data_IF_632504145544
#
_entry.id   IF_632504145544
#
_cell.length_a   1.000
_cell.length_b   1.000
_cell.length_c   1.000
_cell.angle_alpha   90.00
_cell.angle_beta   90.00
_cell.angle_gamma   90.00
#
_symmetry.space_group_name_H-M   'P 1'
#
loop_
_entity.id
_entity.type
_entity.pdbx_description
1 polymer ?
#
# COMPACT_ATOMS: atom_id res chain seq x y z
N UNK A 1 13.80 -17.01 -18.37
CA UNK A 1 13.47 -15.47 -19.43
C UNK A 1 12.99 -16.62 -20.76
N UNK A 2 11.58 -15.86 -21.26
CA UNK A 2 11.17 -16.74 -22.12
C UNK A 2 11.38 -15.80 -23.34
N UNK A 3 11.50 -16.26 -24.55
CA UNK A 3 11.62 -15.38 -26.24
C UNK A 3 10.96 -14.35 -26.37
N UNK A 4 9.99 -14.54 -25.45
CA UNK A 4 8.94 -13.45 -25.49
C UNK A 4 9.05 -11.74 -24.76
N UNK A 5 10.09 -12.14 -24.03
CA UNK A 5 10.74 -11.51 -23.10
C UNK A 5 11.39 -10.22 -23.73
N UNK A 6 12.24 -10.41 -24.90
CA UNK A 6 12.88 -9.41 -25.71
C UNK A 6 11.91 -9.21 -26.71
N UNK A 7 11.24 -9.48 -27.12
CA UNK A 7 9.82 -8.21 -27.70
C UNK A 7 9.06 -7.72 -27.45
N UNK A 8 9.34 -7.20 -26.50
CA UNK A 8 8.26 -6.42 -25.45
C UNK A 8 8.95 -5.42 -24.95
N UNK A 9 8.38 -3.95 -25.55
CA UNK A 9 9.10 -3.06 -25.02
C UNK A 9 8.97 -2.41 -23.24
N UNK A 10 10.19 -1.61 -22.86
CA UNK A 10 10.60 -1.52 -21.50
C UNK A 10 9.65 -0.42 -21.41
N UNK A 11 8.77 0.27 -20.13
CA UNK A 11 8.31 1.45 -19.63
C UNK A 11 8.53 2.26 -19.76
N UNK A 12 8.42 3.14 -20.20
CA UNK A 12 8.76 4.19 -20.26
C UNK A 12 7.79 5.35 -20.28
N UNK A 13 7.55 6.10 -18.99
CA UNK A 13 6.63 7.05 -18.61
C UNK A 13 7.13 8.98 -19.16
N UNK A 14 7.12 9.14 -20.34
CA UNK A 14 7.19 10.45 -20.70
C UNK A 14 6.39 11.39 -21.04
N UNK A 15 5.18 11.10 -20.32
CA UNK A 15 3.63 12.32 -20.30
C UNK A 15 3.26 12.63 -19.13
N UNK A 16 3.32 13.54 -18.45
CA UNK A 16 2.81 14.27 -17.35
C UNK A 16 1.77 13.10 -16.85
N UNK A 17 1.82 12.75 -15.00
CA UNK A 17 1.35 11.52 -14.82
C UNK A 17 -0.29 12.22 -14.66
N UNK A 18 -1.47 11.81 -14.65
CA UNK A 18 -2.91 11.98 -13.87
C UNK A 18 -2.91 11.15 -12.82
N UNK A 19 -2.76 11.16 -11.61
CA UNK A 19 -3.10 10.30 -10.60
C UNK A 19 -4.16 9.92 -10.11
N UNK A 20 -5.16 8.64 -10.11
CA UNK A 20 -6.14 8.46 -9.38
C UNK A 20 -5.98 7.36 -8.49
N UNK A 21 -6.10 7.71 -6.62
CA UNK A 21 -5.88 6.74 -6.21
C UNK A 21 -6.97 6.59 -5.29
N UNK A 22 -7.84 5.34 -5.82
CA UNK A 22 -8.87 4.24 -5.21
C UNK A 22 -8.51 4.08 -3.71
N UNK A 23 -9.56 4.14 -2.95
CA UNK A 23 -8.49 3.89 -1.57
C UNK A 23 -7.55 4.67 -0.51
N UNK A 24 -7.47 5.40 -1.11
CA UNK A 24 -6.57 6.78 -1.28
C UNK A 24 -5.50 7.08 0.50
N UNK A 25 -6.76 6.34 1.29
CA UNK A 25 -5.84 6.94 3.16
C UNK A 25 -5.08 8.38 3.12
N UNK A 26 -4.02 8.07 3.42
CA UNK A 26 -3.25 10.07 3.26
C UNK A 26 -2.48 10.16 2.22
N UNK A 27 -2.67 9.57 0.92
CA UNK A 27 -1.69 9.42 -0.13
C UNK A 27 -0.70 9.08 -0.15
N UNK A 28 -0.06 7.65 0.25
CA UNK A 28 1.74 7.39 0.00
C UNK A 28 1.92 7.28 -1.56
N UNK A 29 0.98 7.28 -2.62
CA UNK A 29 1.52 6.64 -3.52
C UNK A 29 2.01 8.16 -4.34
N UNK A 30 0.59 9.52 -4.19
CA UNK A 30 1.23 10.54 -4.26
C UNK A 30 2.50 11.43 -3.36
N UNK A 31 3.07 10.66 -2.52
CA UNK A 31 4.15 10.80 -1.64
C UNK A 31 5.33 10.55 -2.47
N UNK A 32 5.18 8.93 -2.96
CA UNK A 32 6.16 8.38 -3.81
C UNK A 32 6.69 9.28 -5.26
N UNK A 33 5.28 9.64 -5.95
CA UNK A 33 5.39 10.47 -6.92
C UNK A 33 6.21 11.92 -7.00
N UNK A 34 5.88 12.32 -5.77
CA UNK A 34 6.67 13.64 -5.52
C UNK A 34 7.72 13.41 -5.11
N UNK A 35 8.56 12.33 -4.57
CA UNK A 35 9.70 12.07 -3.81
C UNK A 35 10.54 11.72 -5.06
N UNK A 36 10.09 11.19 -6.05
CA UNK A 36 10.46 10.74 -7.48
C UNK A 36 10.84 12.07 -8.16
N UNK A 37 10.21 12.67 -7.77
CA UNK A 37 10.68 14.10 -8.84
C UNK A 37 9.53 14.04 -10.18
N UNK A 38 8.72 13.12 -9.99
CA UNK A 38 7.79 12.59 -11.53
C UNK A 38 6.68 14.20 -11.58
N UNK A 39 6.28 14.30 -12.69
CA UNK A 39 4.87 15.64 -13.19
C UNK A 39 3.96 14.68 -13.32
N UNK A 40 3.49 15.04 -11.98
CA UNK A 40 1.66 14.81 -11.82
C UNK A 40 0.84 15.68 -10.76
N UNK A 41 -0.04 15.13 -11.39
CA UNK A 41 -1.31 16.05 -11.03
C UNK A 41 -2.12 14.97 -10.24
N UNK A 42 -3.05 15.42 -8.80
CA UNK A 42 -3.92 14.52 -8.12
C UNK A 42 -5.09 14.83 -9.40
N UNK A 43 -5.32 14.09 -9.70
CA UNK A 43 -6.35 13.78 -10.68
C UNK A 43 -7.84 13.23 -9.99
N UNK A 44 -7.97 12.35 -9.10
CA UNK A 44 -9.18 11.76 -8.66
C UNK A 44 -8.19 11.00 -7.12
N UNK A 45 -9.46 11.25 -6.35
CA UNK A 45 -9.28 10.96 -5.14
C UNK A 45 -10.10 9.88 -4.14
N UNK A 46 -10.42 9.17 -3.87
CA UNK A 46 -11.42 8.48 -3.63
C UNK A 46 -11.33 7.94 -2.36
N UNK A 47 -11.55 8.60 -1.25
CA UNK A 47 -11.59 7.93 0.08
C UNK A 47 -12.58 7.96 1.22
N UNK A 48 -13.54 6.66 1.78
CA UNK A 48 -14.37 7.02 2.66
C UNK A 48 -14.35 7.59 3.72
N UNK A 49 -13.14 7.71 4.37
CA UNK A 49 -12.96 7.90 5.91
C UNK A 49 -12.75 9.38 6.10
N UNK A 50 -13.77 10.21 6.55
CA UNK A 50 -13.39 11.76 7.00
C UNK A 50 -12.27 11.64 7.28
N UNK A 51 -11.39 11.53 8.37
CA UNK A 51 -10.21 11.51 8.89
C UNK A 51 -8.77 11.24 7.94
N UNK A 52 -8.94 10.26 6.79
CA UNK A 52 -8.02 10.00 5.79
C UNK A 52 -7.66 11.04 5.06
N UNK A 53 -9.17 11.29 4.55
CA UNK A 53 -9.04 12.43 3.38
C UNK A 53 -8.78 13.47 4.00
N UNK A 54 -8.90 14.23 5.24
CA UNK A 54 -8.44 15.33 6.08
C UNK A 54 -7.02 15.69 6.20
N UNK A 55 -6.56 13.66 6.62
CA UNK A 55 -5.02 13.84 6.48
C UNK A 55 -4.23 13.68 5.12
N UNK A 56 -5.01 13.55 4.18
CA UNK A 56 -4.50 13.53 2.40
C UNK A 56 -4.60 14.89 2.17
N UNK A 57 -5.73 16.16 1.73
CA UNK A 57 -5.44 17.50 2.09
C UNK A 57 -4.47 18.00 2.42
N UNK A 58 -4.38 17.59 3.68
CA UNK A 58 -3.51 18.34 5.05
C UNK A 58 -2.19 18.10 4.19
N UNK A 59 -1.29 17.11 3.55
CA UNK A 59 -0.30 16.55 3.49
C UNK A 59 0.14 16.84 2.32
N UNK A 60 -1.06 17.52 1.06
CA UNK A 60 -0.40 17.02 -0.03
C UNK A 60 -1.09 18.77 -0.41
N UNK A 61 -2.03 19.40 0.54
CA UNK A 61 -2.19 20.84 -0.34
C UNK A 61 -3.56 20.81 -1.29
N UNK A 62 -4.23 19.64 -0.90
CA UNK A 62 -5.73 19.46 -1.80
C UNK A 62 -6.97 20.17 -0.85
N UNK A 63 -8.13 19.69 -1.67
CA UNK A 63 -9.65 19.99 -1.24
C UNK A 63 -10.47 18.72 -1.39
N UNK A 64 -10.19 17.69 -1.59
CA UNK A 64 -11.03 16.09 -2.02
C UNK A 64 -11.94 16.41 -0.74
N UNK A 65 -12.95 16.09 -1.28
CA UNK A 65 -14.15 15.62 -0.33
C UNK A 65 -13.83 13.90 -0.21
N UNK A 66 -14.47 13.77 0.86
CA UNK A 66 -14.82 12.12 1.32
C UNK A 66 -16.10 11.43 -0.02
N UNK A 67 -15.55 10.52 -0.79
CA UNK A 67 -16.15 9.86 -1.47
C UNK A 67 -16.35 7.71 -1.25
N UNK A 68 -17.27 7.73 -1.32
CA UNK A 68 -17.48 6.45 -1.28
C UNK A 68 -17.59 5.26 -2.71
N UNK A 69 -16.47 4.25 -2.48
CA UNK A 69 -15.91 4.03 -3.80
C UNK A 69 -17.69 2.92 -4.58
N UNK A 70 -18.23 2.33 -3.45
CA UNK A 70 -19.77 1.73 -4.08
C UNK A 70 -20.83 2.79 -4.71
N UNK A 71 -20.01 4.21 -4.69
CA UNK A 71 -20.98 4.91 -5.48
C UNK A 71 -19.84 5.91 -6.72
N UNK A 72 -19.28 5.48 -7.06
CA UNK A 72 -18.03 6.57 -7.87
C UNK A 72 -18.26 5.55 -9.24
N UNK A 73 -18.75 5.90 -10.40
CA UNK A 73 -19.21 5.63 -11.72
C UNK A 73 -17.66 5.97 -12.95
N UNK A 74 -17.60 5.17 -13.55
CA UNK A 74 -16.57 5.61 -14.29
C UNK A 74 -16.39 7.47 -15.18
N UNK A 75 -17.37 8.11 -15.27
CA UNK A 75 -17.68 9.41 -15.42
C UNK A 75 -17.02 10.12 -14.29
N UNK A 76 -17.20 10.05 -13.43
CA UNK A 76 -16.33 10.27 -11.99
C UNK A 76 -14.85 10.26 -11.80
N UNK A 77 -13.89 9.35 -12.84
CA UNK A 77 -13.11 9.65 -13.13
C UNK A 77 -12.62 10.47 -13.50
N UNK A 78 -13.40 10.64 -14.93
CA UNK A 78 -12.73 11.65 -15.51
C UNK A 78 -11.25 11.19 -16.95
N UNK A 79 -11.34 9.85 -16.95
CA UNK A 79 -10.40 9.44 -17.69
C UNK A 79 -10.60 9.98 -19.43
N UNK A 80 -9.55 11.12 -19.93
CA UNK A 80 -9.92 11.38 -20.61
C UNK A 80 -8.10 11.80 -21.59
N UNK A 81 -7.70 11.76 -22.53
CA UNK A 81 -6.54 12.62 -23.32
C UNK A 81 -5.52 11.69 -22.63
N UNK A 82 -5.10 10.21 -23.06
CA UNK A 82 -4.99 9.24 -22.46
C UNK A 82 -3.66 9.40 -23.66
N UNK A 83 -3.53 10.51 -24.80
CA UNK A 83 -2.95 10.69 -25.77
C UNK A 83 -1.58 12.04 -25.15
N UNK A 84 -2.34 12.73 -24.34
CA UNK A 84 -1.31 13.88 -23.42
C UNK A 84 -1.28 13.63 -22.10
N UNK A 85 -1.69 12.53 -21.84
CA UNK A 85 -1.32 12.58 -19.99
C UNK A 85 -1.51 10.87 -20.11
N UNK A 86 -0.87 10.29 -18.78
CA UNK A 86 -0.75 8.85 -18.63
C UNK A 86 -1.68 8.83 -17.66
N UNK A 87 -2.39 7.98 -17.11
CA UNK A 87 -3.31 7.92 -16.17
C UNK A 87 -2.86 6.49 -15.53
N UNK A 88 -2.14 7.02 -14.36
CA UNK A 88 -1.83 6.35 -13.44
C UNK A 88 -3.04 5.97 -12.07
N UNK A 89 -3.47 4.85 -12.09
CA UNK A 89 -5.02 4.07 -11.40
C UNK A 89 -4.34 3.46 -9.99
N UNK A 90 -4.32 3.91 -8.45
CA UNK A 90 -3.69 3.14 -7.50
C UNK A 90 -5.48 2.29 -6.89
N UNK A 91 -4.87 1.29 -6.38
CA UNK A 91 -6.15 0.76 -5.40
C UNK A 91 -5.55 -0.16 -4.74
N UNK A 92 -5.59 0.19 -3.26
CA UNK A 92 -5.14 -0.43 -2.51
C UNK A 92 -6.20 -1.03 -1.51
N UNK A 93 -7.13 -1.89 -2.21
CA UNK A 93 -8.19 -2.06 -0.93
C UNK A 93 -8.39 -2.52 0.00
N UNK A 94 -8.88 -2.81 1.02
CA UNK A 94 -8.87 -2.70 2.58
C UNK A 94 -8.43 -4.84 2.42
N UNK A 95 -7.68 -5.05 3.37
CA UNK A 95 -7.17 -6.09 3.12
C UNK A 95 -7.24 -6.90 4.74
N UNK A 96 -8.33 -6.24 5.74
CA UNK A 96 -8.92 -6.76 6.86
C UNK A 96 -9.61 -8.59 6.67
N UNK A 97 -10.43 -9.10 5.60
CA UNK A 97 -10.84 -10.27 5.90
C UNK A 97 -9.71 -10.96 4.98
N UNK A 98 -8.73 -10.07 4.88
CA UNK A 98 -7.40 -11.67 3.75
C UNK A 98 -6.55 -11.79 4.57
N UNK A 99 -5.77 -10.77 6.16
CA UNK A 99 -5.15 -10.72 6.91
C UNK A 99 -5.32 -11.62 8.02
N UNK A 100 -3.82 -12.65 8.33
CA UNK A 100 -3.51 -13.27 8.85
C UNK A 100 -4.32 -12.38 10.43
N UNK A 101 -4.45 -11.66 10.85
CA UNK A 101 -4.25 -10.92 12.02
C UNK A 101 -6.08 -10.08 12.02
N UNK A 102 -6.69 -10.96 10.91
CA UNK A 102 -7.92 -10.50 10.21
C UNK A 102 -9.13 -11.89 10.68
N UNK A 103 -10.45 -11.27 10.02
CA UNK A 103 -11.42 -12.68 9.63
C UNK A 103 -11.13 -13.63 8.75
N UNK A 104 -10.08 -13.25 8.27
CA UNK A 104 -10.09 -14.15 6.47
C UNK A 104 -11.46 -14.81 5.74
N UNK A 105 -11.86 -13.81 5.97
CA UNK A 105 -13.25 -13.49 5.20
C UNK A 105 -13.24 -14.18 3.98
N UNK A 106 -11.86 -13.99 3.15
CA UNK A 106 -11.55 -13.82 1.69
C UNK A 106 -12.50 -12.52 1.00
N UNK A 107 -11.78 -12.15 -0.26
CA UNK A 107 -12.36 -11.26 -1.25
C UNK A 107 -13.17 -11.79 -2.12
N UNK A 108 -14.61 -12.78 -2.36
CA UNK A 108 -14.92 -13.19 -2.89
C UNK A 108 -16.12 -12.39 -3.51
N UNK A 109 -16.68 -12.13 -5.03
CA UNK A 109 -17.54 -11.68 -5.35
C UNK A 109 -18.82 -12.12 -4.82
N UNK A 110 -19.43 -10.82 -4.07
CA UNK A 110 -20.58 -10.41 -3.72
C UNK A 110 -20.35 -11.26 -2.04
N UNK A 111 -19.50 -10.97 -1.46
CA UNK A 111 -19.15 -11.97 -0.22
C UNK A 111 -19.42 -11.25 0.78
N UNK A 112 -19.87 -9.23 0.50
CA UNK A 112 -20.21 -8.33 1.11
C UNK A 112 -18.80 -8.47 2.44
N UNK A 113 -17.58 -8.80 2.14
CA UNK A 113 -16.87 -8.24 3.11
C UNK A 113 -16.01 -6.88 2.45
N UNK A 114 -15.16 -6.28 3.18
CA UNK A 114 -14.06 -5.44 3.22
C UNK A 114 -12.99 -5.34 1.95
N UNK A 115 -13.07 -6.81 1.91
CA UNK A 115 -11.93 -6.93 0.95
C UNK A 115 -12.53 -7.03 -0.73
N UNK A 116 -13.83 -7.63 -0.26
CA UNK A 116 -14.41 -8.18 -1.57
C UNK A 116 -14.64 -6.42 -2.09
N UNK A 117 -14.50 -5.02 -1.78
CA UNK A 117 -14.19 -3.86 -2.64
C UNK A 117 -13.41 -3.79 -3.70
N UNK A 118 -12.46 -5.08 -3.83
CA UNK A 118 -11.93 -5.22 -5.17
C UNK A 118 -12.70 -4.98 -6.61
N UNK A 119 -14.18 -5.79 -6.47
CA UNK A 119 -14.88 -6.27 -7.74
C UNK A 119 -15.57 -4.90 -7.56
N UNK A 120 -15.65 -3.56 -6.92
CA UNK A 120 -15.91 -2.15 -7.19
C UNK A 120 -14.67 -1.68 -8.26
N UNK A 121 -13.55 -1.77 -8.46
CA UNK A 121 -12.65 -1.71 -9.53
C UNK A 121 -12.75 -2.07 -10.70
N UNK A 122 -13.67 -3.80 -10.59
CA UNK A 122 -13.98 -4.65 -11.92
C UNK A 122 -15.33 -3.44 -12.24
N UNK A 123 -16.31 -3.20 -11.59
CA UNK A 123 -17.43 -2.55 -11.83
C UNK A 123 -16.83 -1.78 -12.88
N UNK A 124 -15.52 -0.16 -12.26
CA UNK A 124 -15.43 1.04 -12.44
C UNK A 124 -14.70 0.73 -14.32
N UNK A 125 -13.89 0.00 -13.97
CA UNK A 125 -13.28 -0.61 -15.34
C UNK A 125 -14.25 -1.70 -16.54
N UNK A 126 -15.51 -2.16 -15.93
CA UNK A 126 -16.16 -2.25 -16.60
C UNK A 126 -17.18 -1.44 -17.42
N UNK A 127 -17.44 -0.82 -16.28
CA UNK A 127 -18.17 0.28 -16.81
C UNK A 127 -17.38 1.48 -18.02
N UNK A 128 -16.26 1.75 -17.75
CA UNK A 128 -15.12 2.58 -18.73
C UNK A 128 -15.39 1.95 -19.97
N UNK A 129 -14.54 0.40 -20.03
CA UNK A 129 -14.85 -0.48 -21.07
C UNK A 129 -16.47 -0.23 -22.02
N UNK A 130 -17.20 -0.22 -21.36
CA UNK A 130 -19.36 -0.68 -21.89
C UNK A 130 -19.09 0.77 -22.40
N UNK A 131 -18.21 1.65 -21.89
CA UNK A 131 -19.03 3.25 -22.46
C UNK A 131 -17.93 3.39 -23.88
N UNK A 132 -17.14 2.70 -24.04
CA UNK A 132 -16.45 3.10 -25.10
C UNK A 132 -14.87 4.36 -24.16
N UNK A 133 -14.82 4.15 -23.28
CA UNK A 133 -14.35 5.23 -22.38
C UNK A 133 -12.98 5.12 -22.86
N UNK A 134 -11.97 5.72 -22.63
CA UNK A 134 -10.14 5.73 -22.31
C UNK A 134 -9.80 4.85 -20.64
N UNK A 135 -9.32 3.43 -21.02
CA UNK A 135 -8.51 2.51 -19.67
C UNK A 135 -7.42 3.48 -19.63
N UNK A 136 -7.42 3.60 -18.35
CA UNK A 136 -5.87 4.17 -17.40
C UNK A 136 -4.39 3.23 -17.91
N UNK A 137 -3.76 4.12 -18.35
CA UNK A 137 -2.47 3.11 -18.78
C UNK A 137 -1.72 2.18 -17.76
N UNK A 138 -2.08 2.71 -16.79
CA UNK A 138 -1.25 1.95 -15.37
C UNK A 138 -1.93 1.95 -14.44
N UNK A 139 -2.09 0.39 -13.87
CA UNK A 139 -2.59 0.41 -12.72
C UNK A 139 -1.91 -0.32 -12.02
N UNK A 140 -2.31 0.39 -10.30
CA UNK A 140 -1.24 -0.36 -9.12
C UNK A 140 -1.76 -0.22 -8.28
N UNK A 141 -1.24 -2.24 -7.43
CA UNK A 141 -2.03 -2.80 -6.50
C UNK A 141 -1.00 -2.72 -5.63
N UNK A 142 -1.48 -2.27 -4.23
CA UNK A 142 -1.32 -2.75 -2.95
C UNK A 142 -2.06 -3.38 -1.96
N UNK A 143 -1.23 -4.56 -1.59
CA UNK A 143 -1.76 -5.38 -0.67
C UNK A 143 -1.24 -6.68 -0.26
N UNK A 144 -1.79 -7.06 1.38
CA UNK A 144 -1.26 -8.35 1.80
C UNK A 144 -0.93 -9.31 1.03
N UNK A 145 0.62 -10.21 1.10
CA UNK A 145 0.86 -11.27 0.65
C UNK A 145 -0.51 -12.37 0.53
N UNK A 146 -1.91 -12.25 1.86
CA UNK A 146 -2.60 -13.53 1.05
C UNK A 146 -3.07 -13.20 0.22
N UNK A 147 -3.49 -11.94 -0.40
CA UNK A 147 -4.16 -11.83 -1.73
C UNK A 147 -4.52 -12.83 -2.63
N UNK A 148 -2.55 -13.53 -2.54
CA UNK A 148 -2.59 -14.85 -3.98
C UNK A 148 -2.08 -16.04 -2.97
N UNK A 149 -2.77 -16.22 -1.75
CA UNK A 149 -2.42 -17.08 -1.28
C UNK A 149 -3.41 -18.09 -1.40
N UNK A 150 -3.49 -19.56 -1.07
CA UNK A 150 -3.87 -20.87 -1.99
C UNK A 150 -5.33 -20.61 -1.88
N UNK A 151 -5.70 -20.08 -0.59
CA UNK A 151 -7.62 -19.50 -0.70
C UNK A 151 -8.48 -18.43 -1.34
N UNK A 152 -7.70 -17.63 -1.08
CA UNK A 152 -7.61 -16.49 -2.36
C UNK A 152 -7.12 -16.41 -3.87
N UNK A 153 -6.50 -17.29 -3.77
CA UNK A 153 -6.23 -17.70 -5.33
C UNK A 153 -7.20 -17.77 -6.92
N UNK A 154 -8.45 -18.64 -6.53
CA UNK A 154 -9.30 -18.77 -6.96
C UNK A 154 -9.81 -16.89 -7.59
N UNK A 155 -10.12 -15.93 -6.67
CA UNK A 155 -10.33 -14.94 -6.77
C UNK A 155 -9.08 -13.80 -7.63
N UNK A 156 -7.88 -13.90 -7.24
CA UNK A 156 -7.42 -13.73 -7.61
C UNK A 156 -6.80 -13.55 -8.83
N UNK A 157 -7.35 -15.04 -9.46
CA UNK A 157 -7.24 -15.48 -10.81
C UNK A 157 -7.84 -14.75 -11.73
N UNK A 158 -9.05 -14.50 -11.27
CA UNK A 158 -10.15 -14.19 -11.61
C UNK A 158 -10.04 -12.69 -12.14
N UNK A 159 -9.36 -11.99 -11.20
CA UNK A 159 -8.98 -10.49 -11.11
C UNK A 159 -7.99 -10.70 -12.01
N UNK A 160 -7.01 -11.48 -12.14
CA UNK A 160 -6.25 -10.94 -13.51
C UNK A 160 -6.72 -11.58 -14.38
N UNK A 161 -7.40 -12.58 -15.04
CA UNK A 161 -7.98 -12.96 -16.26
C UNK A 161 -9.12 -12.10 -16.79
N UNK A 162 -9.59 -10.91 -16.13
CA UNK A 162 -10.45 -9.37 -16.12
C UNK A 162 -9.62 -8.56 -16.20
N UNK A 163 -8.22 -8.14 -16.33
CA UNK A 163 -7.71 -7.05 -16.33
C UNK A 163 -7.31 -7.52 -17.78
N UNK A 164 -6.45 -8.85 -17.79
CA UNK A 164 -5.82 -9.80 -19.18
C UNK A 164 -7.46 -9.23 -20.53
N UNK A 165 -8.60 -9.63 -20.08
CA UNK A 165 -9.32 -9.47 -21.16
C UNK A 165 -9.97 -7.92 -21.35
N UNK A 166 -9.10 -6.92 -20.85
CA UNK A 166 -9.20 -5.32 -20.83
C UNK A 166 -7.83 -5.00 -22.06
N UNK A 167 -7.23 -6.39 -22.01
CA UNK A 167 -5.88 -5.84 -22.81
C UNK A 167 -4.70 -5.63 -21.68
N UNK A 168 -4.51 -5.42 -20.44
CA UNK A 168 -3.61 -5.38 -19.15
C UNK A 168 -2.28 -6.69 -19.61
N UNK A 169 -1.30 -6.35 -19.51
CA UNK A 169 -0.15 -7.21 -18.84
C UNK A 169 0.38 -7.21 -17.52
N UNK A 170 0.39 -8.03 -16.68
CA UNK A 170 0.17 -8.05 -15.02
C UNK A 170 1.73 -8.98 -14.56
N UNK A 171 2.24 -8.01 -13.70
CA UNK A 171 3.09 -8.01 -12.70
C UNK A 171 2.93 -7.83 -11.61
N UNK A 172 2.88 -9.26 -10.46
CA UNK A 172 2.71 -8.67 -9.60
C UNK A 172 4.33 -9.84 -9.10
N UNK A 173 4.37 -9.35 -7.45
CA UNK A 173 5.88 -9.88 -6.54
C UNK A 173 5.55 -9.20 -5.07
N UNK A 174 5.93 -9.93 -4.25
CA UNK A 174 5.74 -9.55 -3.10
C UNK A 174 7.24 -9.06 -2.48
N UNK A 175 7.34 -7.73 -2.05
CA UNK A 175 8.28 -7.54 -1.59
C UNK A 175 8.22 -7.03 -0.02
N UNK A 176 9.52 -7.00 0.95
CA UNK A 176 9.34 -6.62 2.13
C UNK A 176 10.41 -5.65 2.01
N UNK A 177 10.10 -4.69 2.96
CA UNK A 177 10.13 -3.08 2.97
C UNK A 177 11.44 -3.05 3.15
N UNK A 178 12.43 -4.38 4.50
CA UNK A 178 13.68 -4.38 4.96
C UNK A 178 14.77 -4.41 3.77
N UNK A 179 14.19 -5.08 2.66
CA UNK A 179 15.16 -5.51 1.14
C UNK A 179 14.57 -4.31 0.30
N UNK A 180 14.52 -3.07 1.05
CA UNK A 180 14.69 -1.95 0.11
C UNK A 180 14.90 -0.59 0.61
N UNK A 181 16.11 -0.71 2.22
CA UNK A 181 16.89 0.05 2.88
C UNK A 181 15.92 0.56 3.44
N UNK A 182 14.24 0.20 4.56
CA UNK A 182 13.49 1.05 5.59
C UNK A 182 14.04 -0.33 6.79
N UNK A 183 13.83 -0.03 7.83
CA UNK A 183 14.18 -0.44 9.05
C UNK A 183 12.68 -1.25 9.05
N UNK A 184 11.82 -1.79 8.75
CA UNK A 184 10.41 -2.60 8.77
C UNK A 184 10.23 -3.80 8.07
N UNK A 185 10.17 -4.67 9.36
CA UNK A 185 9.69 -6.19 8.35
C UNK A 185 8.28 -5.79 8.41
N UNK A 186 8.19 -5.38 6.85
CA UNK A 186 6.63 -5.56 6.22
C UNK A 186 6.83 -5.89 4.86
N UNK A 187 6.21 -7.05 4.92
CA UNK A 187 5.90 -7.49 3.21
C UNK A 187 4.70 -6.60 2.45
N UNK A 188 4.93 -7.02 1.25
CA UNK A 188 3.23 -6.84 0.47
C UNK A 188 3.77 -7.23 -0.96
N UNK A 189 2.24 -7.79 -1.06
CA UNK A 189 1.94 -8.03 -2.69
C UNK A 189 1.82 -6.69 -3.27
N UNK A 190 3.15 -6.01 -4.26
CA UNK A 190 3.00 -5.20 -5.28
C UNK A 190 2.26 -5.81 -6.50
N UNK A 191 1.74 -5.06 -7.25
CA UNK A 191 1.08 -5.53 -8.78
C UNK A 191 1.13 -4.46 -9.84
N UNK A 192 1.65 -4.76 -10.83
CA UNK A 192 0.98 -3.29 -11.82
C UNK A 192 1.04 -4.24 -13.16
N UNK A 193 -0.44 -3.20 -13.68
CA UNK A 193 -1.01 -3.67 -14.53
C UNK A 193 -0.51 -2.71 -16.18
N UNK A 194 -0.29 -2.84 -17.20
CA UNK A 194 0.07 -2.37 -18.29
C UNK A 194 -1.00 -2.42 -19.42
N UNK A 195 -1.49 -1.33 -19.82
CA UNK A 195 -2.28 -1.31 -20.62
C UNK A 195 -1.61 -1.32 -21.98
N UNK A 196 -1.79 -2.84 -22.69
CA UNK A 196 -0.44 -3.07 -23.89
C UNK A 196 0.29 -4.12 -23.42
N UNK A 197 1.36 -4.51 -24.50
CA UNK A 197 1.98 -5.72 -23.77
C UNK A 197 3.64 -4.92 -23.65
N UNK A 198 3.96 -4.66 -22.09
CA UNK A 198 5.69 -4.41 -21.92
C UNK A 198 6.11 -5.18 -21.34
N UNK A 199 7.22 -5.17 -21.12
CA UNK A 199 8.67 -5.80 -20.13
C UNK A 199 8.71 -4.85 -18.91
N UNK A 200 8.05 -5.47 -17.48
CA UNK A 200 8.65 -4.97 -16.02
C UNK A 200 9.52 -6.09 -15.44
N UNK A 201 10.33 -5.72 -14.98
CA UNK A 201 10.71 -6.01 -13.63
C UNK A 201 10.91 -4.86 -12.50
N UNK A 202 10.39 -5.68 -11.31
CA UNK A 202 10.77 -5.75 -9.85
C UNK A 202 11.89 -4.71 -9.53
N UNK A 203 12.46 -3.75 -9.04
CA UNK A 203 13.56 -3.32 -8.38
C UNK A 203 14.22 -4.13 -7.77
N UNK A 204 15.34 -4.62 -7.98
CA UNK A 204 16.53 -5.44 -7.14
C UNK A 204 16.21 -5.07 -5.62
N UNK A 205 16.69 -6.15 -4.52
CA UNK A 205 16.57 -5.70 -3.63
C UNK A 205 18.17 -4.64 -2.93
N UNK A 206 18.26 -3.91 -2.35
CA UNK A 206 18.95 -3.09 -1.85
C UNK A 206 19.84 -3.34 -0.17
N UNK A 207 20.82 -3.06 0.20
CA UNK A 207 21.48 -3.75 1.61
C UNK A 207 20.64 -2.82 2.54
N UNK A 208 20.11 -3.11 3.76
CA UNK A 208 19.48 -2.50 5.20
C UNK A 208 20.64 -2.22 5.53
N UNK A 209 21.31 -0.47 5.73
CA UNK A 209 21.88 0.29 6.41
C UNK A 209 21.70 1.10 7.42
N UNK A 210 20.30 0.56 8.06
CA UNK A 210 20.10 1.56 9.10
C UNK A 210 18.77 0.24 9.70
N UNK A 211 18.80 0.13 11.25
CA UNK A 211 18.16 -0.40 12.15
C UNK A 211 17.29 0.45 12.70
N UNK A 212 15.82 0.04 13.26
CA UNK A 212 14.96 0.27 14.21
C UNK A 212 15.87 1.60 15.29
N UNK A 213 16.91 0.91 16.08
CA UNK A 213 17.50 1.70 16.62
C UNK A 213 18.50 2.79 16.27
N UNK A 214 18.52 3.24 15.00
CA UNK A 214 19.07 4.27 14.24
C UNK A 214 18.16 5.53 14.50
N UNK A 215 16.51 4.89 14.29
CA UNK A 215 15.92 5.99 14.19
C UNK A 215 15.10 6.50 15.61
N UNK A 216 15.16 6.00 16.85
CA UNK A 216 15.02 6.28 18.11
C UNK A 216 15.72 7.21 18.35
N UNK A 217 15.22 8.09 19.33
CA UNK A 217 15.17 9.52 19.95
C UNK A 217 16.28 9.08 21.22
N UNK A 218 17.16 9.42 21.89
CA UNK A 218 18.10 9.69 22.79
C UNK A 218 17.15 10.91 23.86
N UNK A 219 16.24 11.35 23.97
CA UNK A 219 15.54 12.25 24.87
C UNK A 219 13.86 12.42 24.37
N UNK A 220 13.65 11.42 25.00
CA UNK A 220 11.65 11.25 25.00
C UNK A 220 11.10 12.19 26.23
N UNK A 221 9.69 12.58 26.14
CA UNK A 221 9.01 13.04 26.89
C UNK A 221 8.62 11.77 27.62
N UNK A 222 8.42 11.79 28.59
CA UNK A 222 7.80 10.87 30.12
C UNK A 222 6.24 10.01 29.59
N UNK A 223 5.52 10.94 29.24
CA UNK A 223 4.01 10.98 28.19
C UNK A 223 4.12 9.94 27.34
N UNK A 224 5.64 9.52 26.70
CA UNK A 224 5.32 8.59 25.28
C UNK A 224 5.71 7.06 26.00
N UNK A 225 6.26 7.31 27.32
CA UNK A 225 6.45 5.62 27.74
C UNK A 225 5.04 4.72 28.04
N UNK A 226 4.81 3.76 27.93
CA UNK A 226 4.09 3.09 28.45
C UNK A 226 4.46 2.38 29.90
N UNK A 227 3.97 3.16 31.13
CA UNK A 227 4.24 2.56 32.40
C UNK A 227 3.33 2.23 32.97
N UNK A 228 2.95 0.82 32.63
CA UNK A 228 1.48 0.27 33.47
C UNK A 228 1.93 -1.19 33.11
N UNK A 229 1.14 -1.99 34.47
CA UNK A 229 1.32 -3.59 34.94
C UNK A 229 1.04 -4.20 33.80
N UNK A 230 -0.01 -3.59 32.23
CA UNK A 230 0.14 -4.66 31.68
C UNK A 230 1.70 -4.97 30.73
N UNK A 231 1.84 -3.57 30.49
CA UNK A 231 4.04 -3.49 29.90
C UNK A 231 4.32 -4.44 30.62
N UNK A 232 4.17 -3.99 32.13
CA UNK A 232 5.64 -4.97 32.59
C UNK A 232 5.13 -5.89 32.52
N UNK A 233 3.82 -6.74 32.60
CA UNK A 233 3.29 -8.41 32.34
C UNK A 233 3.69 -8.87 31.17
N UNK A 234 3.71 -7.92 29.96
CA UNK A 234 4.49 -8.37 28.71
C UNK A 234 5.74 -8.73 28.29
N UNK A 235 6.23 -7.54 29.32
CA UNK A 235 7.82 -7.85 28.79
C UNK A 235 8.20 -9.28 29.52
N UNK A 236 7.80 -9.43 30.74
CA UNK A 236 8.18 -10.34 32.08
C UNK A 236 7.62 -11.30 30.80
N UNK A 237 6.97 -11.61 30.22
CA UNK A 237 6.38 -12.72 29.47
C UNK A 237 7.39 -12.83 28.04
N UNK A 238 7.62 -12.04 27.75
CA UNK A 238 8.22 -12.09 26.30
C UNK A 238 9.75 -12.49 26.93
N UNK A 239 10.70 -12.27 27.85
CA UNK A 239 11.71 -12.72 28.95
C UNK A 239 11.50 -14.06 28.83
N UNK A 240 10.35 -14.31 30.19
CA UNK A 240 10.43 -15.73 30.14
C UNK A 240 10.18 -16.72 29.02
N UNK A 241 9.71 -16.53 28.20
CA UNK A 241 9.33 -17.19 26.60
C UNK A 241 10.60 -17.14 25.68
N UNK A 242 12.00 -16.39 26.00
CA UNK A 242 12.95 -16.11 25.71
C UNK A 242 13.19 -15.49 23.99
N UNK A 243 11.54 -14.25 23.88
CA UNK A 243 11.67 -14.01 22.74
C UNK A 243 12.66 -12.40 23.05
N UNK A 244 12.64 -11.85 24.70
CA UNK A 244 13.58 -10.54 24.70
C UNK A 244 14.64 -11.28 25.89
N UNK A 245 15.82 -10.68 25.30
CA UNK A 245 17.04 -11.02 26.46
C UNK A 245 17.05 -10.34 28.03
N UNK A 246 17.16 -11.05 28.67
CA UNK A 246 16.59 -11.07 30.38
C UNK A 246 17.61 -9.13 30.95
N UNK A 247 18.26 -8.49 30.29
CA UNK A 247 19.30 -7.36 30.27
C UNK A 247 18.29 -6.47 30.16
N UNK A 248 17.30 -6.61 29.20
CA UNK A 248 16.31 -5.37 28.90
C UNK A 248 15.73 -4.55 29.90
N UNK A 249 15.16 -5.67 31.04
CA UNK A 249 14.68 -5.29 32.13
C UNK A 249 15.74 -4.47 32.90
N UNK A 250 16.94 -4.46 32.89
CA UNK A 250 18.35 -3.93 33.86
C UNK A 250 18.63 -2.08 33.33
N UNK A 251 18.39 -2.13 31.62
CA UNK A 251 18.59 -1.27 31.01
C UNK A 251 17.23 0.29 31.53
N UNK A 252 15.52 -0.39 32.00
CA UNK A 252 14.58 0.49 32.37
C UNK A 252 14.83 0.91 33.57
N UNK A 253 15.58 0.06 34.75
CA UNK A 253 15.73 -0.07 35.66
C UNK A 253 17.30 1.24 36.19
N UNK A 254 18.33 0.91 35.13
CA UNK A 254 18.71 2.16 35.12
C UNK A 254 19.13 3.48 34.39
N UNK A 255 17.77 3.30 33.83
CA UNK A 255 17.71 4.52 33.23
C UNK A 255 16.68 5.58 34.54
N UNK A 256 15.92 4.57 34.80
CA UNK A 256 15.53 5.24 36.30
C UNK A 256 16.60 6.03 37.30
N UNK A 257 16.76 5.02 37.95
CA UNK A 257 18.35 5.35 38.85
C UNK A 257 18.96 6.76 38.13
N UNK A 258 19.32 6.72 37.19
CA UNK A 258 20.55 7.60 36.93
C UNK A 258 19.76 8.85 36.95
N UNK A 259 18.51 8.99 36.38
CA UNK A 259 17.62 10.04 36.56
C UNK A 259 16.83 10.93 38.09
N UNK A 260 16.87 9.20 38.55
CA UNK A 260 17.08 9.82 40.43
C UNK A 260 18.13 10.46 41.06
N UNK A 261 19.06 10.34 40.67
CA UNK A 261 20.84 11.19 40.68
C UNK A 261 21.12 12.46 40.50
N UNK A 262 20.47 12.69 39.34
CA UNK A 262 21.20 13.88 38.72
C UNK A 262 19.53 15.14 39.00
N UNK A 263 19.14 14.54 40.10
CA UNK A 263 17.65 15.75 41.02
C UNK A 263 18.15 16.04 42.43
N UNK A 264 19.48 15.89 43.04
CA UNK A 264 19.93 16.25 44.18
C UNK A 264 20.97 16.95 44.20
#
# INVERSE_FOLDING_TARGET
MSIFDFTREPISITKPIRLIELFAGYGSQAMVLKRMGAKFEHHRVVEFDKYAIASYNAVHGTDFPTMDITKVHAEDLNICDTNAFTYLLTYSFPCTDLSVAGKQAGMSKGSGTRSGLLWEVERILTEIRDSNGELPQILFMENVPQVHSQDNMPDFRKWLDFLESLGYTNYYQDLNAKNYGVAQNRERCFMFSFLGEYNYHFPQPIPLKKKLKDYLEDNVDEKYYINNEKADKLIKQLIDNGTLPQHNLDRQTDRQTDRQTDLR
#
